data_IF_486774851902
#
_entry.id   IF_486774851902
#
_cell.length_a   1.000
_cell.length_b   1.000
_cell.length_c   1.000
_cell.angle_alpha   90.00
_cell.angle_beta   90.00
_cell.angle_gamma   90.00
#
_symmetry.space_group_name_H-M   'P 1'
#
loop_
_entity.id
_entity.type
_entity.pdbx_description
1 polymer ?
#
# COMPACT_ATOMS: atom_id res chain seq x y z
N UNK A 1 -16.00 -16.85 13.43
CA UNK A 1 -15.89 -15.68 14.28
C UNK A 1 -14.31 -15.87 14.36
N UNK A 2 -14.28 -14.70 14.60
CA UNK A 2 -12.26 -14.74 15.11
C UNK A 2 -12.49 -14.58 16.68
N UNK A 3 -11.27 -15.62 16.80
CA UNK A 3 -10.61 -15.80 18.54
C UNK A 3 -10.62 -14.35 18.87
N UNK A 4 -11.19 -13.42 19.60
CA UNK A 4 -10.82 -12.13 20.11
C UNK A 4 -9.87 -12.32 21.30
N UNK A 5 -9.57 -13.53 21.89
CA UNK A 5 -8.91 -13.58 22.89
C UNK A 5 -7.27 -13.33 22.15
N UNK A 6 -6.89 -13.56 20.92
CA UNK A 6 -5.93 -13.62 20.75
C UNK A 6 -5.49 -12.17 20.47
N UNK A 7 -6.27 -10.62 20.26
CA UNK A 7 -5.89 -9.51 20.18
C UNK A 7 -5.28 -8.99 21.55
N UNK A 8 -5.71 -9.48 22.37
CA UNK A 8 -4.63 -9.42 24.09
C UNK A 8 -3.79 -10.19 24.06
N UNK A 9 -3.05 -11.41 23.11
CA UNK A 9 -1.70 -11.76 23.64
C UNK A 9 -0.90 -11.73 22.44
N UNK A 10 0.17 -10.94 22.23
CA UNK A 10 0.63 -10.33 20.95
C UNK A 10 1.67 -11.34 20.58
N UNK A 11 2.24 -12.35 21.41
CA UNK A 11 2.89 -13.76 21.16
C UNK A 11 2.06 -14.63 20.56
N UNK A 12 0.38 -15.11 20.99
CA UNK A 12 -0.62 -15.83 20.31
C UNK A 12 -0.41 -15.20 19.23
N UNK A 13 -0.88 -14.08 18.76
CA UNK A 13 -1.12 -13.41 17.29
C UNK A 13 -0.28 -12.96 16.79
N UNK A 14 0.93 -13.44 16.85
CA UNK A 14 2.46 -13.25 16.14
C UNK A 14 2.79 -15.05 15.53
N UNK A 15 2.33 -16.12 16.59
CA UNK A 15 2.39 -17.16 16.13
C UNK A 15 1.16 -17.35 14.98
N UNK A 16 0.10 -17.08 15.36
CA UNK A 16 -1.11 -17.18 14.51
C UNK A 16 -0.74 -16.33 13.30
N UNK A 17 -0.10 -15.54 12.73
CA UNK A 17 0.40 -14.48 11.34
C UNK A 17 1.52 -15.74 11.37
N UNK A 18 1.12 -16.65 10.63
CA UNK A 18 2.02 -17.41 10.05
C UNK A 18 2.94 -17.01 8.46
N UNK A 19 2.06 -15.91 8.07
CA UNK A 19 2.06 -14.85 6.76
C UNK A 19 2.80 -13.89 7.10
N UNK A 20 2.77 -13.15 7.93
CA UNK A 20 3.50 -12.63 8.70
C UNK A 20 2.68 -10.72 8.10
N UNK A 21 1.44 -11.24 7.48
CA UNK A 21 0.78 -10.13 6.83
C UNK A 21 0.17 -9.22 7.79
N UNK A 22 -0.10 -9.54 9.29
CA UNK A 22 -0.43 -8.40 9.90
C UNK A 22 0.07 -7.01 10.46
N UNK A 23 1.35 -7.22 10.61
CA UNK A 23 2.23 -6.54 10.73
C UNK A 23 2.43 -5.53 9.38
N UNK A 24 2.12 -5.84 8.51
CA UNK A 24 1.98 -4.96 6.94
C UNK A 24 0.93 -4.46 6.44
N UNK A 25 -0.07 -4.82 7.19
CA UNK A 25 -1.76 -4.96 7.28
C UNK A 25 -1.45 -3.32 8.32
N UNK A 26 -1.44 -3.46 9.65
CA UNK A 26 -1.47 -2.28 10.45
C UNK A 26 -0.37 -1.33 10.30
N UNK A 27 0.85 -1.75 9.48
CA UNK A 27 1.70 -0.02 8.69
C UNK A 27 0.87 0.45 7.67
N UNK A 28 -0.06 -0.31 6.93
CA UNK A 28 -0.32 0.33 5.62
C UNK A 28 -0.98 1.35 5.80
N UNK A 29 -1.63 2.55 6.70
CA UNK A 29 -1.62 3.41 6.90
C UNK A 29 -1.04 4.71 6.85
N UNK A 30 0.11 3.80 7.87
CA UNK A 30 1.52 4.96 7.86
C UNK A 30 2.53 5.02 6.66
N UNK A 31 2.15 3.79 6.08
CA UNK A 31 2.82 3.91 4.66
C UNK A 31 2.36 4.79 3.55
N UNK A 32 1.20 5.02 3.22
CA UNK A 32 0.38 5.79 2.84
C UNK A 32 0.45 7.09 3.27
N UNK A 33 0.61 7.60 4.75
CA UNK A 33 0.88 8.59 4.70
C UNK A 33 2.00 9.33 4.38
N UNK A 34 3.03 8.60 4.78
CA UNK A 34 4.49 8.38 4.31
C UNK A 34 4.42 9.08 2.39
N UNK A 35 4.38 8.32 2.20
CA UNK A 35 4.25 8.28 0.42
C UNK A 35 3.97 9.13 -0.04
N UNK A 36 2.43 9.99 0.82
CA UNK A 36 2.00 11.04 0.39
C UNK A 36 2.72 12.57 0.48
N UNK A 37 3.61 12.33 1.65
CA UNK A 37 4.06 13.45 1.92
C UNK A 37 5.57 13.31 1.16
N UNK A 38 6.22 12.18 0.39
CA UNK A 38 7.10 11.84 -0.67
C UNK A 38 6.98 12.42 -1.54
N UNK A 39 5.83 12.52 -2.28
CA UNK A 39 5.36 12.23 -3.23
C UNK A 39 5.21 14.63 -3.58
N UNK A 40 4.77 14.52 -2.27
CA UNK A 40 4.43 16.54 -2.28
C UNK A 40 6.02 16.95 -2.21
N UNK A 41 6.78 16.25 -1.50
CA UNK A 41 8.60 16.54 -1.36
C UNK A 41 9.01 16.67 -2.75
N UNK A 42 8.76 15.18 -3.55
CA UNK A 42 9.57 15.27 -4.47
C UNK A 42 8.76 16.36 -6.28
N UNK A 43 7.53 16.80 -5.51
CA UNK A 43 6.49 17.70 -6.51
C UNK A 43 5.85 17.60 -7.08
N UNK A 44 5.53 16.09 -7.19
CA UNK A 44 4.98 15.31 -7.75
C UNK A 44 3.32 16.63 -8.48
N UNK A 45 2.77 17.30 -7.74
CA UNK A 45 1.69 18.22 -7.92
C UNK A 45 2.16 19.00 -8.67
N UNK A 46 3.11 19.12 -8.94
CA UNK A 46 3.69 20.64 -9.98
C UNK A 46 3.99 20.37 -11.20
N UNK A 47 3.86 18.95 -11.76
CA UNK A 47 4.24 18.82 -13.03
C UNK A 47 2.89 18.82 -13.79
N UNK A 48 3.87 19.71 -14.81
CA UNK A 48 3.41 20.68 -16.04
C UNK A 48 3.99 19.57 -17.29
N UNK A 49 3.15 18.18 -17.37
CA UNK A 49 3.36 17.24 -18.96
C UNK A 49 2.49 18.22 -19.95
N UNK A 50 2.93 18.03 -21.22
CA UNK A 50 2.60 18.79 -22.13
C UNK A 50 1.49 17.41 -23.11
N UNK A 51 -0.05 17.80 -22.54
CA UNK A 51 -0.91 17.30 -22.71
C UNK A 51 -1.60 15.89 -21.60
N UNK A 52 -2.28 15.10 -21.71
CA UNK A 52 -2.43 13.88 -21.21
C UNK A 52 -1.61 12.47 -21.41
N UNK A 53 -0.77 12.24 -20.23
CA UNK A 53 -0.30 11.11 -20.18
C UNK A 53 -0.74 10.28 -20.91
N UNK A 54 -0.79 9.35 -22.01
CA UNK A 54 -1.22 7.92 -22.93
C UNK A 54 -1.00 6.92 -22.34
N UNK A 55 -0.15 6.58 -21.10
CA UNK A 55 0.18 5.52 -20.70
C UNK A 55 0.98 5.85 -19.47
N UNK A 56 0.54 4.95 -18.46
CA UNK A 56 1.67 5.23 -17.34
C UNK A 56 1.95 3.60 -16.53
N UNK A 57 3.30 3.02 -16.99
CA UNK A 57 4.08 2.52 -16.30
C UNK A 57 3.93 2.65 -14.86
N UNK A 58 3.75 1.04 -14.39
CA UNK A 58 3.86 0.50 -12.87
C UNK A 58 4.51 -0.51 -12.60
N UNK A 59 5.75 -0.16 -12.30
CA UNK A 59 7.45 -0.92 -11.88
C UNK A 59 6.82 -1.55 -10.41
N UNK A 60 7.16 -2.28 -10.15
CA UNK A 60 7.44 -2.90 -8.48
C UNK A 60 7.82 -4.63 -8.38
N UNK A 61 8.07 -4.95 -7.41
CA UNK A 61 8.11 -6.43 -7.18
C UNK A 61 6.96 -7.24 -6.48
N UNK A 62 6.63 -8.10 -7.11
CA UNK A 62 5.87 -9.23 -7.17
C UNK A 62 3.87 -8.73 -7.29
N UNK A 63 3.24 -8.82 -6.46
CA UNK A 63 1.51 -8.69 -6.75
C UNK A 63 1.65 -7.34 -6.34
N UNK A 64 2.40 -6.49 -5.70
CA UNK A 64 2.75 -4.78 -5.32
C UNK A 64 1.70 -4.16 -7.08
N UNK A 65 2.85 -4.37 -8.00
CA UNK A 65 2.78 -3.61 -8.29
C UNK A 65 1.18 -3.91 -9.45
N UNK A 66 1.42 -5.24 -9.55
CA UNK A 66 -0.31 -5.32 -10.54
C UNK A 66 -1.63 -5.15 -9.53
N UNK A 67 -1.57 -5.22 -8.65
CA UNK A 67 -2.71 -5.13 -7.54
C UNK A 67 -3.09 -3.43 -7.65
N UNK A 68 -1.71 -2.77 -7.51
CA UNK A 68 -1.84 -1.32 -7.52
C UNK A 68 -2.18 -0.79 -8.97
N UNK A 69 -1.98 -1.39 -10.16
CA UNK A 69 -1.81 -0.93 -11.51
C UNK A 69 -3.86 -1.49 -11.17
N UNK A 70 -4.27 -2.69 -10.75
CA UNK A 70 -5.40 -3.02 -11.49
C UNK A 70 -6.68 -2.08 -10.67
N UNK A 71 -5.89 -1.14 -9.30
CA UNK A 71 -6.82 -0.55 -8.66
C UNK A 71 -6.71 1.13 -8.90
N UNK A 72 -5.55 1.44 -9.87
CA UNK A 72 -5.71 2.98 -10.85
C UNK A 72 -6.32 2.77 -12.12
N UNK A 73 -6.68 1.29 -12.38
CA UNK A 73 -7.21 0.92 -13.89
C UNK A 73 -8.83 1.12 -13.29
N UNK A 74 -9.25 0.48 -12.26
CA UNK A 74 -10.86 0.65 -12.02
C UNK A 74 -11.44 2.33 -11.51
N UNK A 75 -10.55 3.24 -11.43
CA UNK A 75 -10.39 4.86 -11.51
C UNK A 75 -10.29 5.78 -12.44
N UNK A 76 -9.94 5.43 -13.57
CA UNK A 76 -9.94 5.51 -14.68
C UNK A 76 -10.77 5.75 -15.77
#
# INVERSE_FOLDING_TARGET
>A
MLDESLLDDPEALAAADRRGLLRGAAEAGARVRTAARHAAEAGVAGLKPDGRPRAVLIAGPGAAATHAADLLGTLA
#
